data_IF_616307045299
#
_entry.id   IF_616307045299
#
_cell.length_a   1.000
_cell.length_b   1.000
_cell.length_c   1.000
_cell.angle_alpha   90.00
_cell.angle_beta   90.00
_cell.angle_gamma   90.00
#
_symmetry.space_group_name_H-M   'P 1'
#
loop_
_entity.id
_entity.type
_entity.pdbx_description
1 polymer ?
#
# COMPACT_ATOMS: atom_id res chain seq x y z
N UNK A 1 -11.68 4.24 28.99
CA UNK A 1 -10.14 4.14 27.95
C UNK A 1 -11.97 4.71 26.82
N UNK A 2 -11.48 5.43 26.35
CA UNK A 2 -12.07 6.57 25.33
C UNK A 2 -11.70 6.00 23.87
N UNK A 3 -10.42 5.63 23.69
CA UNK A 3 -9.41 5.11 22.58
C UNK A 3 -9.24 3.30 22.43
N UNK A 4 -9.13 2.97 21.21
CA UNK A 4 -8.67 1.78 20.91
C UNK A 4 -6.89 1.90 20.54
N UNK A 5 -6.22 2.83 19.74
CA UNK A 5 -5.20 3.51 19.41
C UNK A 5 -5.01 4.98 19.76
N UNK A 6 -3.87 5.33 20.18
CA UNK A 6 -3.24 6.64 20.10
C UNK A 6 -2.01 6.25 19.12
N UNK A 7 -1.20 6.98 18.46
CA UNK A 7 -0.73 7.24 17.42
C UNK A 7 0.62 8.29 17.87
N UNK A 8 1.67 7.80 18.91
CA UNK A 8 3.02 8.96 18.97
C UNK A 8 4.12 8.88 17.41
N UNK A 9 4.08 9.75 17.52
CA UNK A 9 4.80 10.15 16.04
C UNK A 9 5.57 11.36 16.06
N UNK A 10 6.45 11.69 15.01
CA UNK A 10 7.06 12.95 15.01
C UNK A 10 6.15 14.23 14.05
N UNK A 11 6.20 15.38 14.27
CA UNK A 11 4.88 15.82 13.65
C UNK A 11 5.38 15.95 11.73
N UNK A 12 6.48 16.00 11.60
CA UNK A 12 6.82 15.41 9.97
C UNK A 12 6.20 14.39 9.64
N UNK A 13 6.43 13.14 10.74
CA UNK A 13 5.21 12.03 9.88
C UNK A 13 4.10 11.87 9.44
N UNK A 14 3.42 12.92 10.09
CA UNK A 14 1.77 13.35 10.57
C UNK A 14 1.27 13.48 8.57
N UNK A 15 1.71 13.95 7.83
CA UNK A 15 0.96 14.09 6.50
C UNK A 15 1.72 12.27 5.79
N UNK A 16 2.66 11.85 5.95
CA UNK A 16 2.89 11.08 4.43
C UNK A 16 2.52 9.38 5.53
N UNK A 17 2.63 9.36 6.88
CA UNK A 17 2.36 7.52 7.75
C UNK A 17 0.95 8.15 8.20
N UNK A 18 0.97 8.74 8.90
CA UNK A 18 0.31 8.78 10.44
C UNK A 18 -1.14 8.56 10.21
N UNK A 19 -1.52 10.16 9.12
CA UNK A 19 -3.01 10.14 8.96
C UNK A 19 -3.54 9.44 7.79
N UNK A 20 -2.34 8.89 6.89
CA UNK A 20 -3.12 7.64 5.92
C UNK A 20 -3.28 6.39 7.13
N UNK A 21 -2.63 6.43 7.78
CA UNK A 21 -2.70 5.34 8.59
C UNK A 21 -4.13 5.05 9.71
N UNK A 22 -4.04 6.23 10.49
CA UNK A 22 -5.08 6.43 11.20
C UNK A 22 -6.61 6.31 10.17
N UNK A 23 -6.34 7.05 9.59
CA UNK A 23 -7.38 6.93 8.03
C UNK A 23 -7.66 5.20 7.63
N UNK A 24 -7.10 4.84 7.27
CA UNK A 24 -7.43 2.90 7.29
C UNK A 24 -7.75 2.51 8.35
N UNK A 25 -7.35 2.75 9.91
CA UNK A 25 -7.92 1.98 10.85
C UNK A 25 -9.34 2.38 11.03
N UNK A 26 -9.70 3.93 11.24
CA UNK A 26 -11.06 4.24 11.43
C UNK A 26 -11.76 3.50 10.36
N UNK A 27 -11.15 3.54 9.20
CA UNK A 27 -12.09 2.82 8.05
C UNK A 27 -12.66 1.55 8.26
N UNK A 28 -11.55 0.83 9.11
CA UNK A 28 -12.06 -0.59 9.51
C UNK A 28 -12.47 -0.86 10.94
N UNK A 29 -13.05 0.77 11.43
CA UNK A 29 -13.87 0.78 12.41
C UNK A 29 -13.21 0.81 13.68
N UNK A 30 -11.56 1.03 13.90
CA UNK A 30 -11.14 1.35 15.19
C UNK A 30 -11.23 2.91 15.57
N UNK A 31 -11.39 2.99 16.74
CA UNK A 31 -11.06 4.48 17.47
C UNK A 31 -9.64 4.97 17.62
N UNK A 32 -9.04 5.86 16.84
CA UNK A 32 -8.28 6.34 16.62
C UNK A 32 -8.08 7.62 16.94
N UNK A 33 -6.78 8.04 17.24
CA UNK A 33 -6.63 9.56 18.33
C UNK A 33 -4.81 9.73 17.84
N UNK A 34 -4.82 10.61 17.77
CA UNK A 34 -3.07 10.67 16.93
C UNK A 34 -2.58 12.65 16.64
N UNK A 35 -3.81 13.54 16.91
CA UNK A 35 -3.54 14.86 16.75
C UNK A 35 -2.38 15.55 17.91
N UNK A 36 -3.11 15.34 18.73
CA UNK A 36 -2.35 15.97 20.26
C UNK A 36 -1.03 15.12 20.84
N UNK A 37 -1.08 13.48 19.91
CA UNK A 37 0.73 13.24 20.51
C UNK A 37 1.67 13.28 19.01
N UNK A 38 1.70 14.17 18.77
CA UNK A 38 2.85 14.97 17.67
C UNK A 38 3.84 15.51 18.46
N UNK A 39 4.79 15.21 18.54
CA UNK A 39 6.26 15.21 19.42
C UNK A 39 6.41 16.41 18.03
N UNK A 40 6.97 17.11 19.13
CA UNK A 40 8.11 18.03 19.22
C UNK A 40 9.57 18.36 19.83
N UNK A 41 10.01 18.86 19.30
CA UNK A 41 12.00 18.96 20.17
C UNK A 41 11.70 19.86 21.41
N UNK A 42 12.01 19.13 22.79
CA UNK A 42 11.76 19.47 23.88
C UNK A 42 10.69 18.82 24.69
N UNK A 43 9.71 18.49 23.97
CA UNK A 43 8.96 17.28 24.66
C UNK A 43 9.33 16.29 25.57
N UNK A 44 8.36 15.65 26.35
CA UNK A 44 9.11 14.08 27.36
C UNK A 44 8.38 13.00 26.07
N UNK A 45 8.76 12.30 25.84
CA UNK A 45 8.19 11.31 25.07
C UNK A 45 7.39 10.21 26.25
N UNK A 46 7.98 9.90 27.47
CA UNK A 46 7.29 9.26 27.93
C UNK A 46 5.80 10.03 28.96
N UNK A 47 5.97 11.25 28.88
CA UNK A 47 4.94 11.78 29.40
C UNK A 47 3.80 11.58 28.56
N UNK A 48 4.46 12.15 27.08
CA UNK A 48 3.46 11.56 25.76
C UNK A 48 2.68 10.20 25.42
N UNK A 49 3.91 9.24 26.12
CA UNK A 49 2.88 7.80 26.14
C UNK A 49 1.92 7.54 26.98
N UNK A 50 2.43 7.94 28.66
CA UNK A 50 2.24 7.98 29.47
C UNK A 50 0.19 8.26 29.35
N UNK A 51 0.54 9.82 29.29
CA UNK A 51 -0.96 10.61 28.31
C UNK A 51 -1.86 9.58 27.62
N UNK A 52 -1.32 9.23 26.42
CA UNK A 52 -2.12 8.36 25.66
C UNK A 52 -2.44 7.17 26.14
N UNK A 53 -1.66 6.55 27.37
CA UNK A 53 -1.99 4.94 27.30
C UNK A 53 -3.16 5.53 28.94
N UNK A 54 -3.20 6.58 29.22
CA UNK A 54 -4.69 6.51 30.24
C UNK A 54 -5.88 6.63 29.41
N UNK A 55 -5.84 7.40 27.85
CA UNK A 55 -6.86 7.50 27.64
C UNK A 55 -7.50 6.33 26.52
N UNK A 56 -6.03 5.36 26.03
CA UNK A 56 -6.09 4.40 25.00
C UNK A 56 -5.77 3.26 25.39
N UNK A 57 -6.09 2.15 24.98
CA UNK A 57 -5.84 1.02 25.14
C UNK A 57 -4.38 0.52 24.38
N UNK A 58 -4.20 0.88 23.45
CA UNK A 58 -2.90 0.80 22.83
C UNK A 58 -1.94 2.00 22.70
N UNK A 59 -0.64 1.92 22.73
CA UNK A 59 -0.06 3.21 22.09
C UNK A 59 0.84 2.84 20.67
N UNK A 60 0.61 2.95 19.28
CA UNK A 60 1.27 3.04 18.38
C UNK A 60 2.96 4.51 18.64
N UNK A 61 3.94 3.26 18.03
CA UNK A 61 4.81 4.54 18.05
C UNK A 61 5.49 4.62 17.03
N UNK A 62 5.36 5.25 15.48
CA UNK A 62 6.23 5.32 14.76
C UNK A 62 7.96 6.29 14.91
N UNK A 63 8.61 4.71 14.69
CA UNK A 63 9.98 5.18 14.67
C UNK A 63 11.16 5.31 13.35
N UNK A 64 10.81 6.99 13.62
CA UNK A 64 11.03 7.66 11.47
C UNK A 64 12.75 8.49 11.93
N UNK A 65 13.50 8.74 10.92
CA UNK A 65 14.71 9.38 10.78
C UNK A 65 14.04 11.01 11.91
N UNK A 66 12.34 11.49 11.41
CA UNK A 66 12.48 12.57 12.38
C UNK A 66 12.03 12.55 13.83
N UNK A 67 11.45 11.01 14.05
CA UNK A 67 11.36 10.78 15.40
C UNK A 67 12.38 10.85 16.08
N UNK A 68 13.93 10.50 15.49
CA UNK A 68 15.26 10.50 15.86
C UNK A 68 16.12 11.52 15.98
N UNK A 69 15.61 12.57 15.29
CA UNK A 69 16.01 13.68 14.79
C UNK A 69 15.95 14.57 16.35
N UNK A 70 14.53 14.46 16.93
CA UNK A 70 14.51 14.89 17.89
C UNK A 70 15.14 14.64 19.16
N UNK A 71 16.42 13.78 18.94
CA UNK A 71 17.47 13.84 20.09
C UNK A 71 17.13 13.28 21.81
N UNK A 72 15.70 12.14 21.67
CA UNK A 72 15.49 11.68 22.88
C UNK A 72 16.82 11.60 23.95
N UNK A 73 16.44 11.64 25.21
CA UNK A 73 17.16 11.17 26.34
C UNK A 73 17.33 9.77 26.08
N UNK A 74 18.49 8.70 26.43
CA UNK A 74 18.57 7.39 26.22
C UNK A 74 17.48 6.79 27.20
N UNK A 75 17.60 7.45 28.21
CA UNK A 75 16.73 7.09 29.32
C UNK A 75 14.68 7.23 29.26
N UNK A 76 14.52 8.36 28.10
CA UNK A 76 13.10 8.42 26.96
C UNK A 76 13.08 6.63 26.61
N UNK A 77 13.88 6.67 25.86
CA UNK A 77 14.00 5.36 24.66
C UNK A 77 14.28 4.27 25.56
N UNK A 78 14.79 4.00 26.72
CA UNK A 78 14.71 2.60 27.18
C UNK A 78 13.20 2.54 28.13
N UNK A 79 12.74 3.83 28.53
CA UNK A 79 10.88 3.97 28.86
C UNK A 79 10.18 3.30 28.58
N UNK A 80 10.43 2.99 27.31
CA UNK A 80 9.50 2.90 26.11
C UNK A 80 9.32 1.44 26.26
N UNK A 81 10.37 0.31 26.93
CA UNK A 81 10.83 -0.81 26.83
C UNK A 81 10.15 -1.22 28.11
N UNK A 82 10.68 -0.57 29.52
CA UNK A 82 10.09 -0.64 30.72
C UNK A 82 8.99 -0.68 31.07
N UNK A 83 7.64 0.19 30.34
CA UNK A 83 6.71 1.00 30.49
C UNK A 83 5.72 -0.69 30.22
N UNK A 84 6.45 -2.01 29.84
CA UNK A 84 5.66 -2.94 29.29
C UNK A 84 6.02 -4.21 30.42
N UNK A 85 7.31 -4.15 30.95
CA UNK A 85 7.49 -4.87 31.51
C UNK A 85 7.09 -5.61 32.62
N UNK A 86 5.43 -4.76 33.21
CA UNK A 86 4.74 -5.01 34.19
C UNK A 86 3.56 -6.38 33.23
N UNK A 87 4.22 -6.98 32.08
CA UNK A 87 2.93 -8.12 31.73
C UNK A 87 2.27 -7.78 30.56
N UNK A 88 2.09 -6.30 29.75
CA UNK A 88 1.25 -6.15 29.08
C UNK A 88 1.74 -5.30 28.11
N UNK A 89 2.01 -5.86 26.95
CA UNK A 89 2.68 -5.50 25.64
C UNK A 89 1.58 -4.53 25.16
N UNK A 90 1.40 -3.46 25.70
CA UNK A 90 0.84 -2.14 25.37
C UNK A 90 1.33 -1.08 24.14
N UNK A 91 2.64 -1.58 23.40
CA UNK A 91 3.37 -0.10 22.95
C UNK A 91 3.48 -1.14 21.75
N UNK A 92 3.00 -0.50 20.51
CA UNK A 92 3.28 -1.67 19.35
C UNK A 92 4.14 -0.12 18.18
N UNK A 93 4.99 -0.50 18.01
CA UNK A 93 6.23 0.00 17.06
C UNK A 93 5.66 -0.14 15.66
N UNK A 94 6.21 0.57 14.75
CA UNK A 94 6.02 0.91 13.89
C UNK A 94 7.70 1.24 13.20
N UNK A 95 8.54 0.49 12.36
CA UNK A 95 9.66 1.06 11.17
C UNK A 95 9.37 1.61 10.45
N UNK A 96 9.44 3.25 10.34
CA UNK A 96 9.22 3.95 9.16
C UNK A 96 10.58 4.17 8.60
N UNK A 97 11.18 3.85 7.13
CA UNK A 97 12.65 4.78 6.61
C UNK A 97 13.79 4.31 7.65
N UNK A 98 13.68 3.15 8.29
CA UNK A 98 14.75 3.42 9.17
C UNK A 98 14.91 1.74 9.55
N UNK A 99 16.06 1.22 9.52
CA UNK A 99 17.08 -0.04 9.97
C UNK A 99 17.19 -0.64 11.42
N UNK A 100 17.17 -1.96 11.02
CA UNK A 100 17.90 -1.99 12.59
C UNK A 100 19.30 -1.67 13.23
N UNK A 101 19.54 -1.77 12.09
CA UNK A 101 21.19 -1.11 12.46
C UNK A 101 21.17 0.22 12.88
N UNK A 102 20.45 1.27 11.76
CA UNK A 102 19.98 2.52 12.16
C UNK A 102 19.37 2.75 13.76
N UNK A 103 18.78 1.98 13.75
CA UNK A 103 17.98 2.36 15.57
C UNK A 103 18.26 1.81 16.48
N UNK A 104 19.99 1.05 16.48
CA UNK A 104 20.50 0.36 16.86
C UNK A 104 21.75 0.98 17.97
N UNK A 105 22.15 2.58 16.81
CA UNK A 105 22.69 3.57 16.91
C UNK A 105 22.58 3.96 18.00
N UNK A 106 21.03 4.66 18.06
CA UNK A 106 19.65 5.25 19.22
C UNK A 106 19.52 4.29 20.13
N UNK A 107 19.28 3.24 20.12
CA UNK A 107 18.89 2.53 21.35
C UNK A 107 18.69 0.68 20.94
N UNK A 108 19.64 -0.33 20.96
CA UNK A 108 19.83 -1.56 20.41
C UNK A 108 18.38 -2.08 21.47
N UNK A 109 17.86 -2.01 22.45
CA UNK A 109 16.61 -2.47 22.81
C UNK A 109 15.80 -2.25 21.81
N UNK A 110 15.80 -0.89 21.54
CA UNK A 110 14.36 -0.91 20.10
C UNK A 110 14.71 -1.77 18.99
N UNK A 111 15.98 -1.91 18.71
CA UNK A 111 16.40 -2.47 17.54
C UNK A 111 16.15 -3.87 17.38
N UNK A 112 16.32 -4.76 18.94
CA UNK A 112 15.93 -6.02 18.62
C UNK A 112 14.32 -6.45 19.22
N UNK A 113 13.36 -5.93 18.73
CA UNK A 113 12.10 -5.41 19.30
C UNK A 113 11.37 -5.72 17.57
N UNK A 114 10.53 -6.74 17.80
CA UNK A 114 9.83 -6.96 16.67
C UNK A 114 8.53 -5.85 16.85
N UNK A 115 8.20 -5.14 15.23
CA UNK A 115 7.99 -3.97 15.02
C UNK A 115 7.00 -4.35 13.36
N UNK A 116 5.91 -3.68 13.56
CA UNK A 116 5.75 -3.12 12.03
C UNK A 116 6.30 -2.64 10.99
N UNK A 117 6.25 -2.92 9.87
CA UNK A 117 7.50 -2.32 8.98
C UNK A 117 6.66 -1.17 7.30
N UNK A 118 6.58 -0.43 7.78
CA UNK A 118 5.72 0.60 6.49
C UNK A 118 6.09 0.37 5.22
N UNK A 119 7.25 -0.21 5.05
CA UNK A 119 7.76 -0.28 3.67
C UNK A 119 7.06 -1.31 2.66
N UNK A 120 6.23 -2.32 3.36
CA UNK A 120 5.09 -3.07 3.05
C UNK A 120 3.85 -2.55 2.65
N UNK A 121 3.95 -1.40 3.39
CA UNK A 121 1.86 -1.00 3.17
C UNK A 121 1.38 -1.01 4.12
N UNK A 122 0.64 0.16 4.36
CA UNK A 122 -0.09 0.40 5.59
C UNK A 122 -0.70 -0.26 6.13
N UNK A 123 -2.01 -0.96 5.29
CA UNK A 123 -2.97 -2.03 5.16
C UNK A 123 -2.07 -3.19 5.72
N UNK A 124 -0.51 -3.55 5.50
CA UNK A 124 0.02 -4.86 6.29
C UNK A 124 0.58 -4.48 7.40
N UNK A 125 0.87 -2.78 7.37
CA UNK A 125 1.20 -2.28 9.38
C UNK A 125 -0.46 -2.53 9.75
N UNK A 126 -1.42 -2.32 9.72
CA UNK A 126 -2.28 -2.68 10.25
C UNK A 126 -2.66 -3.76 10.58
N UNK A 127 -2.55 -4.92 9.79
CA UNK A 127 -3.01 -6.43 10.17
C UNK A 127 -1.80 -6.53 11.18
N UNK A 128 -0.65 -6.46 10.70
CA UNK A 128 0.29 -6.95 12.16
C UNK A 128 0.23 -6.06 13.37
N UNK A 129 -0.57 -4.62 13.58
CA UNK A 129 -0.58 -4.24 14.64
C UNK A 129 -2.26 -4.83 14.86
N UNK A 130 -2.73 -4.80 14.87
CA UNK A 130 -3.85 -5.46 15.04
C UNK A 130 -3.95 -6.98 15.49
N UNK A 131 -3.30 -7.99 14.84
CA UNK A 131 -2.45 -8.99 15.13
C UNK A 131 -2.33 -8.84 16.12
N UNK A 132 -1.37 -7.94 17.01
CA UNK A 132 -0.87 -7.89 18.30
C UNK A 132 -1.36 -7.37 19.24
N UNK A 133 -2.79 -6.72 18.80
CA UNK A 133 -3.72 -5.59 20.15
C UNK A 133 -5.17 -6.26 20.06
N UNK A 134 -5.69 -6.91 18.99
CA UNK A 134 -7.15 -7.42 18.58
C UNK A 134 -7.04 -8.43 17.54
N UNK A 135 -6.67 -9.72 18.32
CA UNK A 135 -5.92 -10.92 17.19
C UNK A 135 -7.51 -11.64 16.31
N UNK A 136 -8.58 -11.14 17.40
CA UNK A 136 -10.00 -11.73 16.96
C UNK A 136 -10.45 -10.82 15.69
N UNK A 137 -10.14 -9.47 15.38
CA UNK A 137 -10.30 -8.70 14.76
C UNK A 137 -9.65 -8.64 13.14
N UNK A 138 -8.98 -9.52 13.14
CA UNK A 138 -7.81 -9.36 11.96
C UNK A 138 -8.69 -10.14 10.26
N UNK A 139 -9.14 -10.56 10.59
CA UNK A 139 -10.14 -11.25 9.80
C UNK A 139 -10.85 -10.54 9.14
N UNK A 140 -11.24 -9.30 9.58
CA UNK A 140 -12.37 -8.36 9.29
C UNK A 140 -11.58 -7.14 8.62
N UNK A 141 -10.65 -6.96 9.01
CA UNK A 141 -9.76 -5.74 8.12
C UNK A 141 -10.29 -5.57 7.01
N UNK A 142 -10.09 -4.54 6.04
CA UNK A 142 -10.47 -4.75 4.98
C UNK A 142 -9.17 -4.50 4.04
N UNK A 143 -8.89 -5.12 2.92
CA UNK A 143 -8.12 -5.04 2.14
C UNK A 143 -7.93 -3.41 1.40
N UNK A 144 -8.61 -2.68 1.92
CA UNK A 144 -8.59 -1.59 1.17
C UNK A 144 -9.50 -0.68 1.68
N UNK A 145 -9.13 0.67 2.30
CA UNK A 145 -9.47 2.08 3.00
C UNK A 145 -10.94 2.29 1.67
N UNK A 146 -10.26 2.36 0.46
CA UNK A 146 -11.29 2.65 -0.61
C UNK A 146 -13.27 2.91 -0.51
N UNK A 147 -13.24 1.09 -0.05
CA UNK A 147 -15.20 1.47 0.25
C UNK A 147 -15.36 2.27 0.91
N UNK A 148 -14.90 2.47 2.31
CA UNK A 148 -15.26 3.40 3.54
C UNK A 148 -14.75 4.68 3.51
N UNK A 149 -14.11 5.28 2.77
CA UNK A 149 -13.45 7.19 2.57
C UNK A 149 -14.77 7.74 1.65
N UNK A 150 -14.75 8.68 2.73
CA UNK A 150 -15.92 9.49 2.45
C UNK A 150 -14.93 10.57 1.10
N UNK A 151 -16.13 11.66 0.79
CA UNK A 151 -15.73 12.79 -0.23
C UNK A 151 -14.86 13.53 0.28
N UNK A 152 -15.19 13.99 1.59
CA UNK A 152 -14.67 14.72 2.04
C UNK A 152 -12.87 14.59 2.72
N UNK A 153 -12.62 13.35 3.02
CA UNK A 153 -11.61 12.47 3.51
C UNK A 153 -10.42 12.24 1.97
N UNK A 154 -11.34 12.02 0.98
CA UNK A 154 -10.99 11.77 -0.45
C UNK A 154 -10.40 12.96 -1.22
N UNK A 155 -10.55 14.20 -1.18
CA UNK A 155 -10.41 16.01 -1.35
C UNK A 155 -9.39 16.17 -0.49
N UNK A 156 -9.17 15.79 0.48
CA UNK A 156 -8.41 16.08 1.49
C UNK A 156 -7.18 15.67 1.30
N UNK A 157 -6.98 13.81 0.90
CA UNK A 157 -5.85 13.75 0.83
C UNK A 157 -5.39 14.02 -0.76
N UNK A 158 -6.50 14.04 -1.81
CA UNK A 158 -5.93 14.61 -3.21
C UNK A 158 -4.90 15.79 -2.63
N UNK A 159 -5.52 16.91 -2.26
CA UNK A 159 -4.85 18.16 -1.72
C UNK A 159 -3.26 17.61 -0.77
N UNK A 160 -3.32 16.31 -0.21
CA UNK A 160 -1.91 16.53 0.28
C UNK A 160 -0.90 15.97 -0.59
N UNK A 161 -1.66 14.48 -1.44
CA UNK A 161 -0.81 14.07 -2.46
C UNK A 161 -0.30 14.81 -3.31
N UNK A 162 -1.39 16.12 -3.97
CA UNK A 162 -0.80 17.32 -4.99
C UNK A 162 0.41 17.57 -4.08
N UNK A 163 0.77 18.51 -2.77
CA UNK A 163 2.01 18.85 -1.97
C UNK A 163 2.77 17.43 -2.01
N UNK A 164 2.65 16.58 -1.49
CA UNK A 164 3.16 15.10 -1.72
C UNK A 164 4.19 14.98 -2.92
N UNK A 165 3.45 15.42 -4.23
CA UNK A 165 4.02 14.96 -5.12
C UNK A 165 5.03 16.45 -5.91
N UNK A 166 4.31 17.25 -5.54
CA UNK A 166 5.43 18.69 -5.40
C UNK A 166 6.77 18.98 -4.94
N UNK A 167 6.80 18.13 -3.89
CA UNK A 167 8.47 17.64 -3.39
C UNK A 167 8.79 16.97 -3.86
N UNK A 168 8.86 15.96 -5.00
CA UNK A 168 9.55 15.29 -5.84
C UNK A 168 9.69 13.69 -4.53
N UNK A 169 8.46 13.65 -4.36
CA UNK A 169 8.99 12.10 -3.23
C UNK A 169 9.42 10.90 -3.92
N UNK A 170 10.05 9.98 -2.89
CA UNK A 170 10.06 8.52 -3.94
C UNK A 170 9.05 7.75 -3.84
N UNK A 171 9.41 7.20 -5.13
CA UNK A 171 8.12 5.79 -5.35
C UNK A 171 7.51 5.50 -4.21
N UNK A 172 8.57 4.85 -2.82
CA UNK A 172 7.91 4.43 -1.58
C UNK A 172 7.24 5.29 -0.96
N UNK A 173 7.41 6.43 -1.18
CA UNK A 173 6.18 7.44 -0.31
C UNK A 173 4.78 8.07 -0.89
N UNK A 174 5.42 7.40 -2.15
CA UNK A 174 4.17 7.81 -2.91
C UNK A 174 2.92 5.74 -2.41
N UNK A 175 3.81 5.24 -3.03
CA UNK A 175 3.24 3.79 -2.73
C UNK A 175 2.44 3.71 -0.90
N UNK A 176 2.97 4.14 0.02
CA UNK A 176 2.50 4.39 1.37
C UNK A 176 1.96 5.27 1.37
N UNK A 177 1.75 6.01 1.06
CA UNK A 177 0.40 7.43 0.89
C UNK A 177 -0.68 6.77 0.62
N UNK A 178 -0.53 6.16 -0.90
CA UNK A 178 -1.42 5.87 -1.39
C UNK A 178 -1.89 4.35 -0.71
N UNK A 179 -1.11 3.81 -0.17
CA UNK A 179 -1.66 2.60 0.70
C UNK A 179 -2.59 2.87 2.11
N UNK A 180 -2.90 3.86 2.36
CA UNK A 180 -3.30 4.36 3.38
C UNK A 180 -4.94 5.44 2.26
N UNK A 181 -5.15 5.44 1.33
CA UNK A 181 -6.33 5.90 0.68
C UNK A 181 -6.21 5.34 -0.78
N UNK A 182 -6.53 4.20 -0.26
CA UNK A 182 -6.61 3.49 -2.17
C UNK A 182 -7.76 4.47 -2.85
N UNK A 183 -8.51 4.90 -2.38
CA UNK A 183 -9.47 5.40 -3.49
C UNK A 183 -9.09 6.44 -4.22
N UNK A 184 -8.09 7.23 -4.01
CA UNK A 184 -7.31 7.75 -4.93
C UNK A 184 -6.93 7.50 -6.53
N UNK A 185 -6.74 6.03 -6.55
CA UNK A 185 -6.26 5.45 -7.74
C UNK A 185 -7.52 5.21 -8.55
N UNK A 186 -8.77 5.68 -8.34
CA UNK A 186 -10.26 5.03 -8.79
C UNK A 186 -9.87 5.78 -10.31
N UNK A 187 -9.13 6.71 -10.22
CA UNK A 187 -9.27 7.98 -11.15
C UNK A 187 -8.77 6.82 -12.65
N UNK A 188 -7.25 6.42 -12.17
CA UNK A 188 -6.81 5.43 -12.89
C UNK A 188 -7.13 3.73 -13.29
N UNK A 189 -8.11 3.60 -12.44
CA UNK A 189 -8.71 2.11 -12.36
C UNK A 189 -10.04 2.22 -12.95
N UNK A 190 -10.96 0.84 -12.91
CA UNK A 190 -12.26 0.63 -13.39
C UNK A 190 -13.57 0.76 -12.13
N UNK A 191 -12.80 0.34 -11.66
CA UNK A 191 -13.52 -0.16 -9.78
C UNK A 191 -13.01 0.30 -8.74
N UNK A 192 -12.91 -0.54 -7.83
CA UNK A 192 -12.20 -0.54 -6.45
C UNK A 192 -10.89 -1.62 -6.64
N UNK A 193 -9.71 -1.07 -6.59
CA UNK A 193 -8.10 -1.11 -6.52
C UNK A 193 -8.22 -1.81 -5.16
N UNK A 194 -7.85 -2.74 -4.73
CA UNK A 194 -7.52 -3.41 -3.78
C UNK A 194 -6.01 -3.67 -3.35
N UNK A 195 -5.45 -3.13 -2.13
CA UNK A 195 -4.03 -3.29 -1.26
C UNK A 195 -3.71 -4.93 -1.44
N UNK A 196 -2.85 -5.86 -2.30
CA UNK A 196 -2.69 -6.99 -1.72
C UNK A 196 -1.35 -7.34 -1.27
N UNK A 197 -1.44 -7.63 -0.18
CA UNK A 197 -0.31 -7.06 0.90
C UNK A 197 0.73 -8.39 0.20
N UNK A 198 1.98 -7.86 -0.07
CA UNK A 198 3.38 -8.96 -0.04
C UNK A 198 3.20 -9.83 -1.13
N UNK A 199 2.70 -9.07 -2.56
CA UNK A 199 2.57 -9.66 -3.89
C UNK A 199 3.76 -9.10 -4.10
N UNK A 200 5.05 -9.85 -4.77
CA UNK A 200 6.24 -9.59 -5.39
C UNK A 200 5.80 -10.54 -6.47
N UNK A 201 5.83 -9.77 -8.15
CA UNK A 201 5.98 -10.45 -8.96
C UNK A 201 7.48 -12.19 -9.02
N UNK A 202 7.51 -12.27 -10.33
CA UNK A 202 8.83 -13.55 -10.23
C UNK A 202 10.09 -12.25 -10.55
N UNK A 203 11.01 -12.37 -10.24
CA UNK A 203 12.08 -11.77 -10.25
C UNK A 203 12.39 -10.51 -9.05
N UNK A 204 11.66 -10.70 -7.98
CA UNK A 204 11.34 -9.53 -7.56
C UNK A 204 10.58 -7.91 -7.31
N UNK A 205 10.05 -8.10 -8.60
CA UNK A 205 9.19 -6.80 -9.09
C UNK A 205 8.14 -6.47 -8.16
N UNK A 206 8.03 -5.65 -7.22
CA UNK A 206 7.03 -4.88 -6.52
C UNK A 206 5.73 -4.52 -7.66
N UNK A 207 4.65 -5.44 -6.83
CA UNK A 207 3.00 -4.49 -7.38
C UNK A 207 2.91 -3.87 -6.13
N UNK A 208 2.34 -2.49 -6.77
CA UNK A 208 2.01 -1.84 -5.77
C UNK A 208 0.15 -1.97 -5.37
N UNK A 209 -0.36 -2.42 -6.53
CA UNK A 209 -1.55 -2.31 -6.01
C UNK A 209 -2.47 -3.39 -7.11
N UNK A 210 -3.84 -4.19 -6.54
CA UNK A 210 -3.95 -4.62 -7.95
C UNK A 210 -5.40 -4.62 -8.26
N UNK A 211 -6.31 -4.32 -8.98
CA UNK A 211 -7.91 -4.47 -9.28
C UNK A 211 -8.24 -6.03 -9.92
N UNK A 212 -9.05 -6.66 -9.51
CA UNK A 212 -9.47 -7.84 -9.59
C UNK A 212 -10.56 -7.31 -10.44
N UNK A 213 -11.03 -7.62 -11.69
CA UNK A 213 -12.29 -7.27 -12.39
C UNK A 213 -12.83 -8.89 -13.29
N UNK A 214 -13.87 -9.35 -12.54
CA UNK A 214 -14.61 -10.23 -12.94
C UNK A 214 -15.88 -9.79 -14.23
N UNK A 215 -15.33 -10.83 -15.30
CA UNK A 215 -16.10 -10.29 -16.08
C UNK A 215 -17.77 -11.53 -15.89
N UNK A 216 -18.63 -10.85 -15.25
CA UNK A 216 -19.74 -11.60 -14.98
C UNK A 216 -19.28 -12.71 -14.10
N UNK A 217 -20.09 -13.77 -14.63
CA UNK A 217 -19.89 -15.16 -13.80
C UNK A 217 -19.06 -15.89 -14.51
N UNK A 218 -19.37 -16.18 -16.42
CA UNK A 218 -18.65 -16.76 -16.96
C UNK A 218 -17.64 -16.48 -17.50
N UNK A 219 -17.39 -14.78 -18.22
CA UNK A 219 -16.05 -14.41 -18.40
C UNK A 219 -14.96 -14.30 -17.76
N UNK A 220 -13.51 -13.92 -18.61
CA UNK A 220 -12.55 -14.57 -17.97
C UNK A 220 -11.84 -13.53 -16.56
N UNK A 221 -10.84 -14.83 -15.82
CA UNK A 221 -10.78 -13.43 -14.74
C UNK A 221 -9.99 -12.23 -15.18
N UNK A 222 -9.70 -10.97 -15.09
CA UNK A 222 -9.10 -10.45 -15.47
C UNK A 222 -8.00 -9.70 -13.57
N UNK A 223 -6.54 -9.73 -14.20
CA UNK A 223 -6.24 -9.15 -12.96
C UNK A 223 -5.20 -7.72 -13.56
N UNK A 224 -5.74 -6.46 -13.15
CA UNK A 224 -5.23 -5.15 -13.45
C UNK A 224 -3.93 -4.94 -12.24
N UNK A 225 -3.16 -4.88 -12.84
CA UNK A 225 -1.73 -4.32 -11.64
C UNK A 225 -1.41 -2.87 -11.88
N UNK A 226 -1.00 -2.50 -10.64
CA UNK A 226 -0.90 -1.14 -10.80
C UNK A 226 0.92 -1.39 -10.42
N UNK A 227 1.82 -0.27 -10.99
CA UNK A 227 2.93 -0.33 -10.87
C UNK A 227 3.14 1.31 -11.05
N UNK A 228 4.01 1.53 -9.88
CA UNK A 228 4.48 2.98 -8.92
C UNK A 228 6.03 2.91 -10.03
N UNK A 229 6.20 4.34 -11.24
CA UNK A 229 7.55 3.95 -11.26
C UNK A 229 7.80 5.25 -10.60
N UNK A 230 8.81 6.38 -11.51
CA UNK A 230 9.83 7.16 -11.19
C UNK A 230 8.46 8.74 -11.20
N UNK A 231 8.46 9.41 -10.21
CA UNK A 231 7.51 10.39 -10.18
C UNK A 231 8.24 11.78 -11.20
N UNK A 232 9.57 11.84 -11.28
CA UNK A 232 9.84 12.61 -12.43
C UNK A 232 10.14 11.57 -13.01
N UNK A 233 10.07 11.71 -14.48
CA UNK A 233 10.15 10.87 -15.38
C UNK A 233 11.24 10.41 -15.74
N UNK A 234 11.76 9.43 -15.88
CA UNK A 234 13.30 8.04 -16.24
C UNK A 234 12.81 7.38 -17.06
N UNK A 235 13.14 7.91 -18.19
CA UNK A 235 13.30 6.70 -20.06
C UNK A 235 13.86 5.60 -19.73
N UNK A 236 15.07 5.35 -18.87
CA UNK A 236 16.02 4.36 -18.52
C UNK A 236 15.28 3.64 -17.33
N UNK A 237 14.70 4.01 -16.68
CA UNK A 237 13.72 3.76 -15.65
C UNK A 237 12.72 3.02 -15.77
N UNK A 238 11.99 3.67 -16.53
CA UNK A 238 10.76 3.36 -17.10
C UNK A 238 11.07 1.93 -18.00
N UNK A 239 11.98 2.18 -18.88
CA UNK A 239 11.96 1.10 -19.73
C UNK A 239 12.31 -0.58 -19.37
N UNK A 240 13.26 -0.40 -18.03
CA UNK A 240 13.66 -1.27 -16.76
C UNK A 240 12.63 -2.25 -16.47
N UNK A 241 11.84 -0.69 -16.33
CA UNK A 241 10.37 -1.54 -15.33
C UNK A 241 9.74 -2.15 -16.06
N UNK A 242 8.97 -1.75 -17.74
CA UNK A 242 8.65 -2.71 -18.16
C UNK A 242 9.45 -3.82 -18.58
N UNK A 243 10.96 -4.08 -19.16
CA UNK A 243 11.46 -5.23 -19.17
C UNK A 243 11.49 -6.17 -17.98
N UNK A 244 11.78 -5.49 -16.86
CA UNK A 244 11.00 -6.45 -15.78
C UNK A 244 9.58 -7.07 -15.17
N UNK A 245 8.72 -6.44 -15.90
CA UNK A 245 7.19 -6.74 -15.87
C UNK A 245 7.13 -7.59 -16.90
N UNK A 246 7.67 -7.96 -18.47
CA UNK A 246 7.87 -8.56 -19.54
C UNK A 246 8.64 -9.87 -19.11
N UNK A 247 9.33 -9.90 -18.40
CA UNK A 247 10.16 -10.76 -17.71
C UNK A 247 9.15 -12.03 -16.82
N UNK A 248 8.49 -11.10 -15.71
CA UNK A 248 7.87 -11.92 -14.87
C UNK A 248 6.43 -12.23 -15.56
N UNK A 249 6.01 -11.20 -16.21
CA UNK A 249 4.86 -12.41 -17.16
C UNK A 249 5.18 -13.36 -17.84
N UNK A 250 6.42 -14.13 -18.05
CA UNK A 250 6.58 -14.80 -19.09
C UNK A 250 6.24 -15.06 -20.26
N UNK A 251 5.90 -16.13 -20.39
CA UNK A 251 5.33 -16.76 -22.01
C UNK A 251 4.04 -17.16 -21.91
N UNK A 252 2.85 -16.55 -22.29
CA UNK A 252 2.28 -16.92 -22.60
C UNK A 252 1.56 -18.14 -23.34
N UNK A 253 0.90 -19.80 -22.52
CA UNK A 253 0.66 -20.44 -23.16
C UNK A 253 -1.05 -20.72 -23.59
N UNK A 254 -1.25 -21.30 -24.68
CA UNK A 254 -2.48 -21.99 -24.95
C UNK A 254 -3.14 -22.44 -23.95
N UNK A 255 -4.41 -22.62 -23.78
CA UNK A 255 -5.14 -23.15 -22.90
C UNK A 255 -5.54 -24.71 -23.26
N UNK A 256 -4.25 -25.15 -22.29
CA UNK A 256 -4.66 -26.75 -22.07
C UNK A 256 -5.72 -27.56 -22.72
N UNK A 257 -7.25 -26.92 -22.29
CA UNK A 257 -8.23 -27.15 -22.29
C UNK A 257 -9.14 -26.28 -22.24
N UNK A 258 -9.93 -26.18 -23.92
CA UNK A 258 -10.41 -25.00 -24.19
C UNK A 258 -11.91 -25.22 -23.35
N UNK A 259 -12.82 -25.39 -22.43
CA UNK A 259 -14.53 -25.47 -22.36
C UNK A 259 -15.27 -24.88 -24.13
N UNK A 260 -16.13 -25.93 -23.76
CA UNK A 260 -16.70 -26.41 -25.09
C UNK A 260 -17.83 -25.20 -25.76
N UNK A 261 -17.79 -24.03 -25.29
CA UNK A 261 -18.77 -23.27 -25.51
C UNK A 261 -18.50 -21.79 -25.41
N UNK A 262 -16.96 -21.25 -25.16
CA UNK A 262 -16.73 -20.19 -24.77
C UNK A 262 -15.93 -18.80 -25.71
N UNK A 263 -16.55 -18.64 -26.95
CA UNK A 263 -16.14 -17.57 -28.08
C UNK A 263 -15.88 -16.52 -27.47
N UNK A 264 -16.40 -16.21 -26.53
CA UNK A 264 -16.12 -14.81 -25.54
C UNK A 264 -14.96 -15.10 -24.54
N UNK A 265 -13.75 -16.08 -24.22
CA UNK A 265 -12.62 -16.51 -24.19
C UNK A 265 -11.35 -16.45 -24.82
N UNK A 266 -12.22 -15.87 -26.17
CA UNK A 266 -11.02 -16.10 -26.99
C UNK A 266 -10.20 -14.73 -27.78
N UNK A 267 -10.49 -14.09 -26.58
CA UNK A 267 -9.64 -12.75 -25.70
C UNK A 267 -7.88 -13.34 -26.24
N UNK A 268 -6.95 -12.57 -26.65
CA UNK A 268 -5.89 -12.89 -27.31
C UNK A 268 -4.82 -12.43 -25.69
N UNK A 269 -5.42 -11.90 -24.48
CA UNK A 269 -5.02 -11.95 -23.14
C UNK A 269 -5.07 -13.13 -22.09
N UNK A 270 -6.64 -13.68 -22.72
CA UNK A 270 -6.42 -15.19 -21.62
C UNK A 270 -5.52 -16.12 -21.96
N UNK A 271 -5.70 -16.50 -21.11
CA UNK A 271 -4.43 -18.04 -21.51
C UNK A 271 -3.92 -18.76 -20.46
N UNK A 272 -3.03 -19.50 -20.87
CA UNK A 272 -2.18 -19.95 -19.45
C UNK A 272 -0.85 -19.52 -19.13
N UNK A 273 -0.36 -18.74 -17.80
CA UNK A 273 0.20 -17.94 -17.60
C UNK A 273 1.05 -18.43 -16.42
N UNK A 274 1.92 -20.14 -16.28
CA UNK A 274 2.38 -20.45 -15.19
C UNK A 274 3.53 -20.60 -14.22
N UNK A 275 4.27 -18.61 -14.99
CA UNK A 275 4.83 -17.84 -13.85
C UNK A 275 4.24 -16.75 -12.93
N UNK A 276 2.84 -16.61 -13.43
CA UNK A 276 2.38 -15.68 -12.44
C UNK A 276 0.56 -16.86 -11.58
N UNK A 277 0.90 -18.26 -11.64
CA UNK A 277 -0.12 -19.03 -11.32
C UNK A 277 -0.02 -19.03 -9.84
N UNK A 278 1.38 -19.05 -8.74
CA UNK A 278 1.48 -18.76 -7.90
C UNK A 278 0.88 -17.81 -7.06
N UNK A 279 1.04 -16.48 -8.02
CA UNK A 279 0.42 -15.27 -7.39
C UNK A 279 -0.77 -14.98 -7.58
N UNK A 280 -1.53 -15.58 -8.49
CA UNK A 280 -3.07 -15.44 -8.46
C UNK A 280 -3.61 -16.48 -7.88
N UNK A 281 -3.32 -17.38 -7.06
CA UNK A 281 -3.21 -18.53 -6.29
C UNK A 281 -3.27 -17.84 -5.14
N UNK A 282 -2.12 -17.34 -4.33
CA UNK A 282 -2.20 -16.30 -3.77
C UNK A 282 -3.40 -14.95 -3.39
N UNK A 283 -3.73 -14.51 -4.57
CA UNK A 283 -4.82 -13.25 -4.43
C UNK A 283 -6.37 -14.44 -4.28
N UNK A 284 -6.34 -15.32 -4.24
CA UNK A 284 -7.20 -15.97 -4.34
C UNK A 284 -7.90 -16.45 -2.83
N UNK A 285 -6.64 -16.53 -1.86
CA UNK A 285 -6.89 -16.80 -0.52
C UNK A 285 -6.96 -15.93 0.12
N UNK A 286 -7.16 -14.77 -0.78
CA UNK A 286 -7.48 -13.25 -0.18
C UNK A 286 -8.84 -12.74 -0.39
N UNK A 287 -9.36 -13.00 -1.23
CA UNK A 287 -10.46 -12.17 -1.87
C UNK A 287 -11.20 -13.90 -2.22
N UNK A 288 -12.88 -13.52 -2.56
CA UNK A 288 -13.83 -14.45 -3.11
C UNK A 288 -14.28 -14.13 -4.40
N UNK A 289 -14.57 -14.89 -5.13
CA UNK A 289 -15.23 -14.37 -6.28
C UNK A 289 -16.40 -15.57 -6.72
N UNK A 290 -17.51 -15.35 -7.40
CA UNK A 290 -18.50 -16.18 -8.00
C UNK A 290 -18.14 -16.53 -9.34
N UNK A 291 -17.10 -16.10 -10.14
CA UNK A 291 -16.63 -16.18 -11.34
C UNK A 291 -16.47 -17.70 -11.24
N UNK A 292 -16.44 -18.68 -12.63
CA UNK A 292 -16.31 -19.72 -12.78
C UNK A 292 -15.03 -20.05 -12.87
N UNK A 293 -14.33 -19.32 -13.46
CA UNK A 293 -13.01 -19.17 -13.80
C UNK A 293 -11.65 -18.63 -12.46
N UNK A 294 -12.32 -18.47 -11.32
CA UNK A 294 -11.57 -18.11 -10.04
C UNK A 294 -10.90 -19.11 -9.47
N UNK A 295 -11.62 -20.78 -9.67
CA UNK A 295 -10.92 -21.79 -9.35
C UNK A 295 -9.91 -22.50 -10.43
N UNK A 296 -9.23 -22.43 -11.27
CA UNK A 296 -8.48 -21.81 -12.63
C UNK A 296 -7.15 -20.74 -12.51
N UNK A 297 -6.88 -20.42 -11.72
CA UNK A 297 -5.66 -19.10 -11.31
C UNK A 297 -4.50 -19.12 -12.19
N UNK A 298 -4.54 -20.24 -12.95
CA UNK A 298 -3.24 -20.50 -14.22
C UNK A 298 -3.82 -19.52 -15.05
N UNK A 299 -5.37 -19.68 -15.20
CA UNK A 299 -6.03 -19.39 -16.55
C UNK A 299 -6.08 -17.94 -16.97
N UNK A 300 -5.78 -16.91 -15.78
CA UNK A 300 -6.40 -15.79 -15.86
C UNK A 300 -5.58 -14.36 -16.84
N UNK A 301 -6.37 -13.62 -17.38
CA UNK A 301 -5.66 -12.15 -17.68
C UNK A 301 -5.02 -11.15 -16.93
N UNK A 302 -3.98 -10.81 -17.58
CA UNK A 302 -3.06 -9.91 -16.41
C UNK A 302 -2.93 -8.81 -17.72
N UNK A 303 -3.35 -7.55 -16.35
CA UNK A 303 -3.40 -6.03 -17.47
C UNK A 303 -1.80 -5.35 -16.22
N UNK A 304 -1.40 -4.62 -16.90
CA UNK A 304 -0.75 -3.65 -16.28
C UNK A 304 -0.64 -2.47 -16.17
N UNK A 305 -0.91 -1.45 -15.61
CA UNK A 305 -0.55 -0.07 -15.18
C UNK A 305 0.44 0.83 -14.40
N UNK A 306 1.37 1.31 -15.33
CA UNK A 306 2.23 2.09 -14.68
C UNK A 306 2.25 3.43 -14.53
N UNK A 307 1.87 3.79 -13.55
CA UNK A 307 1.96 5.33 -13.03
C UNK A 307 3.41 6.12 -13.02
N UNK A 308 3.82 6.83 -13.66
CA UNK A 308 4.85 7.38 -14.39
C UNK A 308 5.22 8.80 -14.46
N UNK A 309 5.88 9.69 -14.07
CA UNK A 309 5.94 10.96 -14.29
C UNK A 309 4.81 11.87 -14.18
N UNK A 310 4.82 13.48 -14.86
CA UNK A 310 4.23 14.59 -13.80
C UNK A 310 4.55 15.71 -15.11
N UNK A 311 3.10 16.64 -15.25
CA UNK A 311 2.99 17.41 -15.84
C UNK A 311 2.90 17.33 -17.60
N UNK A 312 2.72 16.24 -18.00
CA UNK A 312 2.56 15.89 -19.37
C UNK A 312 4.17 15.82 -20.27
N UNK A 313 5.20 15.97 -18.62
CA UNK A 313 6.49 15.56 -19.17
C UNK A 313 7.08 14.24 -19.76
N UNK A 314 6.07 13.19 -19.61
CA UNK A 314 6.17 11.65 -20.36
C UNK A 314 5.67 12.06 -21.48
N UNK A 315 6.61 11.59 -21.94
CA UNK A 315 7.01 12.09 -23.86
C UNK A 315 5.90 10.66 -23.72
N UNK A 316 5.05 11.26 -24.98
CA UNK A 316 3.96 10.49 -25.29
C UNK A 316 4.31 9.57 -26.53
N UNK A 317 5.12 9.77 -27.19
CA UNK A 317 5.25 8.83 -28.22
C UNK A 317 6.54 7.29 -28.04
N UNK A 318 6.86 7.57 -26.55
CA UNK A 318 7.67 6.87 -26.16
C UNK A 318 7.20 6.14 -25.63
N UNK A 319 6.24 6.42 -24.74
CA UNK A 319 4.87 5.26 -23.78
C UNK A 319 4.33 4.70 -25.19
N UNK A 320 3.86 5.04 -26.20
CA UNK A 320 2.95 4.30 -27.09
C UNK A 320 3.98 3.38 -27.73
N UNK A 321 5.05 3.98 -28.18
CA UNK A 321 5.89 2.80 -28.62
C UNK A 321 6.37 1.19 -27.42
N UNK A 322 6.71 1.91 -26.22
CA UNK A 322 7.16 0.83 -25.42
C UNK A 322 5.62 0.07 -24.38
N UNK A 323 4.92 0.48 -24.74
CA UNK A 323 3.28 -0.55 -24.55
C UNK A 323 3.59 -1.14 -26.14
N UNK A 324 3.62 -1.23 -27.10
CA UNK A 324 3.34 -1.67 -28.53
C UNK A 324 4.72 -2.74 -28.77
N UNK A 325 5.65 -2.57 -28.24
CA UNK A 325 6.98 -2.97 -28.38
C UNK A 325 7.36 -4.14 -27.57
N UNK A 326 6.11 -4.24 -26.27
CA UNK A 326 6.18 -4.90 -25.16
C UNK A 326 4.75 -6.23 -25.42
N UNK A 327 5.13 -7.01 -24.88
CA UNK A 327 3.87 -8.27 -25.17
C UNK A 327 3.22 -8.61 -23.56
N UNK A 328 3.38 -7.02 -23.08
CA UNK A 328 2.55 -6.88 -22.28
C UNK A 328 0.80 -5.87 -22.40
N UNK A 329 -0.21 -6.59 -21.65
CA UNK A 329 -0.86 -5.38 -22.26
C UNK A 329 -0.94 -3.97 -21.15
N UNK A 330 -0.02 -3.08 -21.62
CA UNK A 330 0.40 -2.09 -20.81
C UNK A 330 -0.41 -1.13 -21.31
N UNK A 331 -0.91 0.11 -19.63
CA UNK A 331 -1.02 1.21 -19.75
C UNK A 331 0.25 1.84 -19.06
N UNK A 332 0.19 3.17 -19.65
CA UNK A 332 0.68 4.12 -18.95
C UNK A 332 0.47 5.43 -18.47
N UNK A 333 0.22 5.78 -16.95
CA UNK A 333 -0.20 6.80 -16.95
C UNK A 333 0.01 7.60 -16.34
N UNK A 334 0.06 9.05 -15.87
CA UNK A 334 1.22 10.20 -15.20
C UNK A 334 0.52 10.15 -13.96
N UNK A 335 1.11 10.77 -12.98
CA UNK A 335 0.69 11.05 -11.59
C UNK A 335 -0.37 11.69 -11.27
N UNK A 336 -0.54 12.70 -12.22
CA UNK A 336 -1.39 13.94 -12.25
C UNK A 336 -2.65 13.34 -12.49
N UNK A 337 -3.12 12.54 -12.75
CA UNK A 337 -4.27 11.41 -13.27
C UNK A 337 -4.91 10.93 -11.97
N UNK A 338 -4.19 10.76 -10.78
CA UNK A 338 -4.66 10.42 -9.33
C UNK A 338 -4.66 11.78 -8.48
N UNK A 339 -4.69 13.29 -9.14
CA UNK A 339 -4.94 13.77 -8.70
C UNK A 339 -6.58 14.91 -9.26
N UNK A 340 -6.83 14.15 -10.54
CA UNK A 340 -8.39 14.25 -11.09
C UNK A 340 -9.22 13.53 -9.95
N UNK A 341 -10.30 14.03 -10.36
CA UNK A 341 -12.01 13.69 -9.43
C UNK A 341 -12.30 12.92 -10.73
N UNK A 342 -13.41 11.88 -10.55
CA UNK A 342 -13.48 10.63 -11.34
C UNK A 342 -14.80 11.43 -11.93
N UNK A 343 -15.55 12.13 -11.07
CA UNK A 343 -16.75 12.84 -11.31
C UNK A 343 -16.58 13.97 -12.95
N UNK A 344 -15.32 14.49 -12.87
CA UNK A 344 -14.44 15.30 -13.49
C UNK A 344 -14.21 15.10 -14.96
N UNK A 345 -13.82 13.40 -14.64
CA UNK A 345 -13.42 12.89 -16.11
C UNK A 345 -14.76 12.38 -17.42
N UNK A 346 -15.86 12.50 -16.43
CA UNK A 346 -16.81 11.84 -17.23
C UNK A 346 -17.62 13.37 -17.54
N UNK A 347 -17.55 14.67 -17.35
CA UNK A 347 -18.29 15.99 -17.79
C UNK A 347 -17.67 16.57 -19.30
#
# INVERSE_FOLDING_TARGET
MAWEYFISHASEDKPLIVAPFAHYLQSAGFDVWYDEFSLKVGDSLLQSINGGLSESKFAVVVLSPAFFDKRWPQQELAGLYALESSGKKRILPIWHQVSAAQIAQYSPILADRKAADSRNGLQNVAEQIVAASFPERVDTLPLSSARNTDKSKTKEARKVLRTLLKGKPSTNDVFLYLSGYTVLLESIVGYAPEIIPGFKLPGALRVDFAELIPHGVSGPMEVLFIVLGPVEYDHKEVVHIVNKLTQALGIRQSLSIRPANEDYLGSPYFGEFPSLAGMATAIRTHVSSGNVHWEKPDTWSFKFMLVTGRQDRTPRKERDQLANDSQLRLDIASYDRLLDDRDSLYR
#
